data_IF_227911170254
#
_entry.id   IF_227911170254
#
_cell.length_a   1.000
_cell.length_b   1.000
_cell.length_c   1.000
_cell.angle_alpha   90.00
_cell.angle_beta   90.00
_cell.angle_gamma   90.00
#
_symmetry.space_group_name_H-M   'P 1'
#
loop_
_entity.id
_entity.type
_entity.pdbx_description
1 polymer ?
#
# COMPACT_ATOMS: atom_id res chain seq x y z
N UNK A 1 -4.04 -5.12 2.79
CA UNK A 1 -3.39 -6.76 2.11
C UNK A 1 -3.93 -6.63 0.83
N UNK A 2 -3.28 -6.79 -0.19
CA UNK A 2 -3.37 -6.88 -1.50
C UNK A 2 -4.28 -8.22 -2.01
N UNK A 3 -5.89 -8.19 -1.93
CA UNK A 3 -6.84 -9.06 -2.99
C UNK A 3 -6.40 -9.26 -4.06
N UNK A 4 -6.23 -8.18 -5.37
CA UNK A 4 -6.18 -8.38 -6.78
C UNK A 4 -5.48 -7.15 -7.07
N UNK A 5 -4.67 -7.48 -8.33
CA UNK A 5 -4.19 -6.18 -8.62
C UNK A 5 -2.45 -5.68 -9.16
N UNK A 6 -2.03 -4.86 -9.60
CA UNK A 6 -0.49 -4.63 -9.74
C UNK A 6 -0.07 -3.55 -10.00
N UNK A 7 0.80 -2.58 -8.95
CA UNK A 7 1.05 -1.56 -8.70
C UNK A 7 2.59 -1.30 -7.90
N UNK A 8 3.22 -0.40 -7.75
CA UNK A 8 3.87 0.13 -7.14
C UNK A 8 3.67 0.94 -5.89
N UNK A 9 4.40 0.68 -4.79
CA UNK A 9 4.02 2.03 -3.21
C UNK A 9 5.20 2.10 -3.06
N UNK A 10 5.72 3.39 -2.77
CA UNK A 10 6.40 4.05 -1.95
C UNK A 10 6.25 4.57 -0.63
N UNK A 11 7.10 4.79 0.32
CA UNK A 11 6.79 4.91 1.83
C UNK A 11 7.74 5.60 2.20
N UNK A 12 8.05 6.93 2.63
CA UNK A 12 9.09 7.17 3.11
C UNK A 12 10.11 6.91 4.32
N UNK A 13 10.98 6.29 4.08
CA UNK A 13 12.25 6.04 4.89
C UNK A 13 12.13 4.43 4.80
N UNK A 14 11.59 3.79 3.79
CA UNK A 14 11.46 2.55 3.58
C UNK A 14 11.75 1.90 2.03
N UNK A 15 11.71 3.31 1.02
CA UNK A 15 11.33 3.21 -0.33
C UNK A 15 10.19 2.65 -1.20
N UNK A 16 10.61 1.55 -2.43
CA UNK A 16 9.67 1.34 -3.26
C UNK A 16 9.51 -0.29 -3.05
N UNK A 17 8.80 -0.59 -3.23
CA UNK A 17 7.87 -2.33 -3.15
C UNK A 17 6.54 -2.40 -4.18
N UNK A 18 6.72 -3.97 -4.92
CA UNK A 18 5.42 -4.00 -5.26
C UNK A 18 4.25 -4.43 -4.82
N UNK A 19 3.22 -4.06 -5.11
CA UNK A 19 2.22 -4.50 -4.74
C UNK A 19 1.57 -5.80 -5.51
N UNK A 20 1.15 -6.75 -5.22
CA UNK A 20 1.10 -8.10 -5.58
C UNK A 20 0.32 -8.43 -4.77
N UNK A 21 -1.36 -9.83 -5.30
CA UNK A 21 -1.89 -10.50 -4.47
C UNK A 21 -0.86 -11.15 -3.41
N UNK A 22 -1.14 -10.82 -2.12
CA UNK A 22 -1.06 -11.53 -0.51
C UNK A 22 0.29 -10.75 -0.27
N UNK A 23 0.71 -9.47 -0.82
CA UNK A 23 1.23 -8.56 0.06
C UNK A 23 1.18 -7.69 1.28
N UNK A 24 1.49 -8.02 2.39
CA UNK A 24 0.80 -7.15 3.55
C UNK A 24 2.16 -6.23 3.80
N UNK A 25 1.11 -4.54 4.09
CA UNK A 25 2.25 -3.52 3.78
C UNK A 25 1.40 -2.81 5.33
N UNK A 26 2.70 -2.22 5.74
CA UNK A 26 2.39 -1.67 7.04
C UNK A 26 2.97 -0.49 6.73
N UNK A 27 2.07 0.86 6.98
CA UNK A 27 2.81 1.88 6.58
C UNK A 27 2.76 2.95 8.51
N UNK A 28 3.94 3.22 8.57
CA UNK A 28 4.13 3.88 9.79
C UNK A 28 3.55 4.98 10.13
N UNK A 29 2.79 5.78 11.13
CA UNK A 29 2.19 6.69 11.48
C UNK A 29 3.05 8.27 11.62
N UNK A 30 2.59 8.88 10.43
CA UNK A 30 3.23 10.03 10.00
C UNK A 30 3.62 9.76 8.54
N UNK A 31 4.10 8.94 8.66
CA UNK A 31 5.42 8.92 6.78
C UNK A 31 4.17 9.36 5.55
N UNK A 32 4.85 9.83 4.80
CA UNK A 32 4.65 9.64 3.17
C UNK A 32 4.36 8.35 3.07
N UNK A 33 3.63 8.45 2.00
CA UNK A 33 3.32 6.95 1.38
C UNK A 33 2.19 7.63 -0.26
N UNK A 34 2.77 6.53 -1.40
CA UNK A 34 2.27 6.30 -2.63
C UNK A 34 2.19 5.42 -3.28
N UNK A 35 0.99 5.06 -3.57
CA UNK A 35 0.94 4.18 -4.81
C UNK A 35 1.06 4.79 -5.97
N UNK A 36 1.61 4.32 -7.24
CA UNK A 36 1.94 4.86 -8.46
C UNK A 36 1.98 3.26 -9.57
N UNK A 37 2.19 3.70 -10.70
CA UNK A 37 2.87 2.80 -11.68
C UNK A 37 2.10 1.42 -11.76
N UNK A 38 0.08 1.93 -11.60
CA UNK A 38 -1.17 1.10 -11.23
C UNK A 38 -0.69 0.57 -12.92
N UNK A 39 -0.39 -1.30 -13.30
CA UNK A 39 -0.63 -1.69 -14.26
C UNK A 39 -1.53 -2.39 -14.28
N UNK A 40 -2.36 -3.19 -13.14
CA UNK A 40 -3.65 -3.57 -12.87
C UNK A 40 -4.58 -3.15 -11.82
N UNK A 41 -5.74 -2.74 -12.17
CA UNK A 41 -6.86 -2.28 -11.06
C UNK A 41 -6.51 -3.12 -9.70
N UNK A 42 -6.04 -2.52 -8.85
CA UNK A 42 -5.60 -2.97 -7.60
C UNK A 42 -7.47 -2.79 -6.22
N UNK A 43 -7.04 -4.03 -5.87
CA UNK A 43 -8.36 -4.02 -4.77
C UNK A 43 -7.57 -4.52 -3.53
N UNK A 44 -7.48 -3.67 -2.51
CA UNK A 44 -6.59 -4.02 -1.15
C UNK A 44 -8.13 -3.42 0.16
N UNK A 45 -7.63 -4.86 0.89
CA UNK A 45 -7.99 -4.56 2.14
C UNK A 45 -7.13 -3.65 3.23
N UNK A 46 -7.71 -2.68 3.57
CA UNK A 46 -6.68 -1.63 4.61
C UNK A 46 -7.69 -1.06 5.82
N UNK A 47 -6.88 -1.47 6.46
CA UNK A 47 -6.88 -0.93 8.37
C UNK A 47 -6.08 -0.23 8.71
N UNK A 48 -6.91 1.04 9.15
CA UNK A 48 -6.69 2.10 9.51
C UNK A 48 -6.32 2.54 11.52
N UNK A 49 -5.12 2.41 12.10
CA UNK A 49 -5.38 2.62 13.38
C UNK A 49 -4.41 3.67 14.04
N UNK A 50 -4.81 4.33 14.75
CA UNK A 50 -6.11 4.89 15.43
C UNK A 50 -7.53 5.16 14.26
N UNK A 51 -8.44 4.42 14.18
CA UNK A 51 -10.01 4.72 12.89
C UNK A 51 -10.00 6.49 12.88
N UNK A 52 -9.72 5.97 11.53
CA UNK A 52 -9.52 7.90 11.32
C UNK A 52 -11.07 8.23 10.73
N UNK A 53 -11.77 9.14 11.08
CA UNK A 53 -12.84 9.89 10.45
C UNK A 53 -12.53 9.76 8.74
#
# INVERSE_FOLDING_TARGET
YVLSGKATMWIEDRGEFPLNPGVFVVVPKGLKHRTFNVVEELLIYDVFYPAMF
#
